data_IF_858014992784
#
_entry.id   IF_858014992784
#
_cell.length_a   1.000
_cell.length_b   1.000
_cell.length_c   1.000
_cell.angle_alpha   90.00
_cell.angle_beta   90.00
_cell.angle_gamma   90.00
#
_symmetry.space_group_name_H-M   'P 1'
#
loop_
_entity.id
_entity.type
_entity.pdbx_description
1 polymer ?
#
# COMPACT_ATOMS: atom_id res chain seq x y z
N UNK A 1 23.22 34.00 10.59
CA UNK A 1 22.61 34.58 8.93
C UNK A 1 22.57 33.45 8.08
N UNK A 2 21.54 32.76 7.81
CA UNK A 2 19.93 33.33 8.35
C UNK A 2 19.07 32.05 8.02
N UNK A 3 17.81 32.03 9.10
CA UNK A 3 17.29 31.36 9.54
C UNK A 3 15.97 31.06 7.82
N UNK A 4 16.12 30.53 7.47
CA UNK A 4 14.86 30.10 5.99
C UNK A 4 13.45 29.50 7.42
N UNK A 5 13.39 30.53 8.03
CA UNK A 5 12.12 30.39 8.46
C UNK A 5 10.84 30.93 7.45
N UNK A 6 11.25 30.30 6.20
CA UNK A 6 10.15 30.73 4.88
C UNK A 6 8.69 30.77 5.50
N UNK A 7 8.47 32.09 5.18
CA UNK A 7 7.09 32.21 6.22
C UNK A 7 5.60 31.32 5.21
N UNK A 8 5.22 30.78 6.12
CA UNK A 8 4.51 29.56 5.35
C UNK A 8 3.09 30.26 4.36
N UNK A 9 3.41 31.51 4.15
CA UNK A 9 2.34 32.57 3.11
C UNK A 9 3.21 32.13 1.41
N UNK A 10 4.31 32.33 1.48
CA UNK A 10 4.76 33.17 0.39
C UNK A 10 5.69 31.90 -1.31
N UNK A 11 5.41 30.65 -1.03
CA UNK A 11 5.64 29.88 -2.25
C UNK A 11 3.75 29.65 -3.03
N UNK A 12 3.00 30.88 -2.85
CA UNK A 12 2.09 30.88 -3.86
C UNK A 12 2.30 31.63 -4.83
N UNK A 13 2.47 30.85 -6.28
CA UNK A 13 2.96 31.69 -7.70
C UNK A 13 4.06 31.37 -8.48
N UNK A 14 5.15 30.50 -7.64
CA UNK A 14 6.01 30.08 -7.81
C UNK A 14 6.78 28.49 -8.78
N UNK A 15 6.48 28.63 -9.65
CA UNK A 15 6.71 27.60 -10.40
C UNK A 15 8.30 27.25 -10.19
N UNK A 16 7.64 25.75 -9.97
CA UNK A 16 8.78 24.84 -9.29
C UNK A 16 8.97 23.83 -10.66
N UNK A 17 9.84 23.08 -10.56
CA UNK A 17 10.50 22.19 -11.56
C UNK A 17 11.15 20.50 -11.25
N UNK A 18 10.56 20.06 -11.74
CA UNK A 18 11.70 18.86 -10.86
C UNK A 18 12.75 17.95 -11.36
N UNK A 19 13.75 18.10 -11.02
CA UNK A 19 15.22 18.10 -10.96
C UNK A 19 15.68 17.82 -11.90
N UNK A 20 15.25 16.57 -12.29
CA UNK A 20 15.27 15.94 -12.96
C UNK A 20 15.12 15.77 -14.89
N UNK A 21 13.77 16.59 -14.84
CA UNK A 21 13.11 16.71 -16.35
C UNK A 21 12.21 17.79 -16.44
N UNK A 22 12.97 18.84 -15.50
CA UNK A 22 12.21 20.27 -15.69
C UNK A 22 10.80 20.49 -15.95
N UNK A 23 10.11 19.39 -15.94
CA UNK A 23 8.98 19.57 -16.08
C UNK A 23 7.94 20.52 -14.45
N UNK A 24 7.15 20.75 -14.93
CA UNK A 24 6.49 22.28 -14.24
C UNK A 24 6.01 21.10 -12.97
N UNK A 25 6.09 21.59 -11.74
CA UNK A 25 5.43 20.80 -10.50
C UNK A 25 4.71 22.06 -9.59
N UNK A 26 3.36 21.79 -9.31
CA UNK A 26 2.47 22.49 -8.25
C UNK A 26 3.38 22.67 -6.61
N UNK A 27 2.80 23.12 -6.44
CA UNK A 27 3.41 23.00 -4.54
C UNK A 27 1.72 22.82 -4.07
N UNK A 28 1.26 22.17 -3.16
CA UNK A 28 0.52 21.72 -2.31
C UNK A 28 0.96 22.24 -1.13
N UNK A 29 0.03 23.05 -0.51
CA UNK A 29 0.51 23.62 1.28
C UNK A 29 -0.34 22.42 1.78
N UNK A 30 0.41 22.41 3.04
CA UNK A 30 -0.02 21.73 4.53
C UNK A 30 -1.24 22.24 4.78
N UNK A 31 -1.87 20.91 4.94
CA UNK A 31 -3.31 21.04 4.86
C UNK A 31 -3.90 19.87 6.70
N UNK A 32 -5.05 20.14 6.82
CA UNK A 32 -5.28 19.18 8.10
C UNK A 32 -6.34 18.53 7.45
N UNK A 33 -5.97 17.09 7.92
CA UNK A 33 -6.59 15.79 8.00
C UNK A 33 -7.48 15.44 9.26
N UNK A 34 -8.92 15.53 8.81
CA UNK A 34 -9.59 15.08 10.14
C UNK A 34 -10.07 14.16 10.20
N UNK A 35 -9.11 13.11 11.31
CA UNK A 35 -9.65 11.66 11.87
C UNK A 35 -10.32 11.97 12.81
N UNK A 36 -11.27 10.31 13.48
CA UNK A 36 -12.28 10.14 14.15
C UNK A 36 -12.48 11.00 15.78
N UNK A 37 -10.84 11.05 15.83
CA UNK A 37 -11.11 11.60 17.62
C UNK A 37 -10.12 12.80 17.17
N UNK A 38 -8.98 13.16 15.84
CA UNK A 38 -8.02 14.28 15.93
C UNK A 38 -7.98 14.87 15.13
N UNK A 39 -7.44 15.98 14.86
CA UNK A 39 -6.80 16.32 13.38
C UNK A 39 -5.51 16.44 13.25
N UNK A 40 -5.04 15.71 12.24
CA UNK A 40 -3.45 16.08 11.77
C UNK A 40 -3.24 16.88 11.00
N UNK A 41 -1.95 17.51 10.93
CA UNK A 41 -1.06 18.14 9.90
C UNK A 41 -0.52 17.01 8.27
N UNK A 42 -1.13 17.47 7.31
CA UNK A 42 -0.58 16.80 6.16
C UNK A 42 0.12 17.83 5.68
N UNK A 43 1.61 17.19 5.75
CA UNK A 43 2.98 18.07 5.26
C UNK A 43 2.71 18.65 3.80
N UNK A 44 3.49 19.66 3.59
CA UNK A 44 3.33 20.55 2.04
C UNK A 44 3.99 19.39 1.28
N UNK A 45 3.24 19.57 0.20
CA UNK A 45 4.63 18.54 -0.91
C UNK A 45 4.13 18.99 -2.20
N UNK A 46 5.08 18.77 -3.73
CA UNK A 46 5.25 19.28 -4.48
C UNK A 46 4.37 17.75 -5.50
N UNK A 47 3.75 18.31 -5.99
CA UNK A 47 2.96 17.65 -7.20
C UNK A 47 3.25 17.95 -8.70
N UNK A 48 2.72 17.54 -9.98
CA UNK A 48 2.13 17.52 -11.02
C UNK A 48 0.83 18.39 -11.21
N UNK A 49 0.70 18.96 -12.09
CA UNK A 49 -0.80 19.41 -12.74
C UNK A 49 -1.33 18.46 -13.12
N UNK A 50 -2.60 18.17 -13.16
CA UNK A 50 -3.38 17.46 -13.85
C UNK A 50 -2.97 16.77 -14.91
N UNK A 51 -3.15 15.89 -15.58
CA UNK A 51 -2.65 15.41 -16.78
C UNK A 51 -1.30 15.73 -17.56
N UNK A 52 -0.20 16.42 -16.74
CA UNK A 52 0.95 16.38 -17.28
C UNK A 52 2.13 15.09 -16.88
N UNK A 53 2.63 14.74 -17.23
CA UNK A 53 3.66 13.60 -17.16
C UNK A 53 5.03 14.15 -16.89
N UNK A 54 5.89 13.48 -16.55
CA UNK A 54 7.70 13.75 -16.38
C UNK A 54 8.16 13.06 -17.59
N UNK A 55 9.21 13.41 -18.27
CA UNK A 55 9.71 12.86 -19.44
C UNK A 55 10.10 11.32 -19.82
N UNK A 56 10.09 10.92 -20.31
CA UNK A 56 10.55 9.26 -20.01
C UNK A 56 11.21 8.63 -19.51
N UNK A 57 12.41 9.80 -19.92
CA UNK A 57 13.84 9.26 -18.98
C UNK A 57 13.83 9.50 -17.56
N UNK A 58 12.75 10.73 -17.14
CA UNK A 58 12.90 10.91 -15.49
C UNK A 58 12.43 9.86 -14.55
N UNK A 59 13.50 9.77 -13.51
CA UNK A 59 12.89 8.52 -12.46
C UNK A 59 11.37 8.84 -12.23
N UNK A 60 10.94 10.08 -11.90
CA UNK A 60 9.59 10.29 -11.50
C UNK A 60 8.59 9.94 -12.99
N UNK A 61 9.04 9.42 -13.75
CA UNK A 61 7.96 8.77 -14.84
C UNK A 61 7.24 7.74 -14.74
N UNK A 62 5.91 7.88 -14.54
CA UNK A 62 5.33 6.78 -14.35
C UNK A 62 5.46 5.55 -14.70
N UNK A 63 5.48 5.60 -16.76
CA UNK A 63 5.70 3.84 -17.22
C UNK A 63 7.14 3.84 -17.00
N UNK A 64 7.99 4.60 -17.11
CA UNK A 64 9.20 4.13 -17.15
C UNK A 64 9.79 3.52 -15.56
N UNK A 65 8.86 3.70 -14.46
CA UNK A 65 9.08 2.85 -13.15
C UNK A 65 8.04 1.89 -13.41
N UNK A 66 6.80 1.49 -14.24
CA UNK A 66 6.30 0.26 -14.91
C UNK A 66 7.02 -0.50 -15.16
N UNK A 67 7.88 -0.05 -16.34
CA UNK A 67 8.82 -0.95 -17.39
C UNK A 67 9.89 -1.62 -16.59
N UNK A 68 10.77 -0.42 -15.75
CA UNK A 68 11.66 -1.15 -14.69
C UNK A 68 11.07 -2.72 -13.97
N UNK A 69 9.81 -2.42 -13.45
CA UNK A 69 8.95 -3.34 -12.60
C UNK A 69 8.50 -4.37 -13.50
N UNK A 70 8.47 -4.08 -14.70
CA UNK A 70 8.22 -5.39 -15.35
C UNK A 70 9.50 -6.05 -16.32
N UNK A 71 10.68 -5.21 -16.03
CA UNK A 71 11.81 -5.74 -16.90
C UNK A 71 12.69 -6.70 -15.99
N UNK A 72 12.80 -6.90 -14.24
CA UNK A 72 13.44 -6.96 -13.41
C UNK A 72 13.04 -9.00 -13.52
N UNK A 73 14.17 -9.46 -13.62
CA UNK A 73 14.55 -11.21 -14.21
C UNK A 73 13.18 -12.03 -13.39
N UNK A 74 12.93 -13.17 -14.17
CA UNK A 74 12.37 -14.42 -14.12
C UNK A 74 10.89 -14.49 -13.82
N UNK A 75 9.84 -14.71 -14.39
CA UNK A 75 8.07 -15.41 -15.14
C UNK A 75 7.53 -14.37 -14.39
N UNK A 76 7.60 -13.09 -15.28
CA UNK A 76 6.24 -12.35 -14.59
C UNK A 76 4.98 -12.69 -15.90
N UNK A 77 5.32 -13.45 -17.12
CA UNK A 77 4.20 -13.58 -18.24
C UNK A 77 2.80 -13.48 -17.61
N UNK A 78 3.09 -14.75 -16.08
CA UNK A 78 1.77 -14.74 -15.63
C UNK A 78 0.99 -14.00 -15.05
N UNK A 79 1.93 -13.02 -14.43
CA UNK A 79 1.45 -11.73 -13.63
C UNK A 79 1.42 -10.29 -14.48
N UNK A 80 1.87 -9.97 -14.99
CA UNK A 80 1.43 -9.05 -16.32
C UNK A 80 1.77 -9.38 -17.36
N UNK A 81 0.84 -8.55 -17.88
CA UNK A 81 0.65 -8.77 -19.24
C UNK A 81 0.98 -7.24 -20.44
N UNK A 82 1.50 -7.30 -21.58
CA UNK A 82 1.57 -6.09 -21.96
C UNK A 82 0.37 -5.84 -22.97
N UNK A 83 -0.61 -5.01 -22.88
CA UNK A 83 -1.70 -4.93 -23.60
C UNK A 83 -1.82 -4.17 -24.64
N UNK A 84 -0.68 -2.90 -25.08
CA UNK A 84 -0.45 -1.75 -25.68
C UNK A 84 1.06 -1.63 -25.23
N UNK A 85 1.46 -0.59 -26.35
CA UNK A 85 3.12 0.02 -26.10
C UNK A 85 3.10 0.79 -24.62
N UNK A 86 2.28 0.97 -24.38
CA UNK A 86 2.44 1.65 -23.49
C UNK A 86 1.70 1.32 -21.78
N UNK A 87 0.88 0.19 -21.90
CA UNK A 87 0.14 -0.47 -21.23
C UNK A 87 0.01 -1.71 -20.98
N UNK A 88 0.03 -2.17 -19.58
CA UNK A 88 -0.01 -3.50 -18.96
C UNK A 88 -0.77 -3.90 -18.17
N UNK A 89 -1.23 -4.79 -17.83
CA UNK A 89 -2.45 -5.49 -17.40
C UNK A 89 -2.23 -6.73 -15.92
N UNK A 90 -2.33 -6.31 -14.84
CA UNK A 90 -1.95 -7.38 -13.82
C UNK A 90 -2.71 -7.79 -13.35
N UNK A 91 -2.41 -9.14 -13.13
CA UNK A 91 -3.35 -10.90 -12.94
C UNK A 91 -3.16 -10.81 -11.30
N UNK A 92 -4.68 -10.28 -11.11
CA UNK A 92 -4.78 -10.53 -9.37
C UNK A 92 -4.85 -11.70 -9.15
N UNK A 93 -5.38 -12.50 -9.93
CA UNK A 93 -5.92 -14.01 -9.30
C UNK A 93 -4.29 -14.57 -8.94
N UNK A 94 -3.15 -14.40 -9.52
CA UNK A 94 -1.52 -14.83 -9.41
C UNK A 94 -1.18 -14.62 -8.41
N UNK A 95 -1.54 -13.33 -7.88
CA UNK A 95 -1.54 -12.57 -6.34
C UNK A 95 -2.49 -13.40 -5.53
N UNK A 96 -3.61 -13.87 -5.45
CA UNK A 96 -4.66 -13.99 -4.41
C UNK A 96 -3.26 -15.66 -4.20
N UNK A 97 -3.16 -16.61 -5.05
CA UNK A 97 -2.26 -17.80 -5.33
C UNK A 97 -1.42 -17.82 -4.38
N UNK A 98 -0.29 -16.81 -4.83
CA UNK A 98 0.75 -16.45 -4.27
C UNK A 98 0.60 -16.16 -2.77
N UNK A 99 -0.36 -15.80 -2.11
CA UNK A 99 -0.64 -15.27 -0.86
C UNK A 99 -1.02 -16.54 0.00
N UNK A 100 -1.82 -17.55 -0.89
CA UNK A 100 -2.40 -18.81 -0.48
C UNK A 100 -1.41 -20.12 0.30
N UNK A 101 -0.13 -19.76 -0.78
CA UNK A 101 0.48 -20.78 -0.43
C UNK A 101 1.43 -20.90 0.92
N UNK A 102 2.01 -21.49 1.10
CA UNK A 102 2.78 -22.01 3.07
C UNK A 102 4.26 -21.12 2.43
N UNK A 103 4.63 -19.96 3.40
CA UNK A 103 5.75 -19.37 3.08
C UNK A 103 6.46 -20.42 3.15
N UNK A 104 7.98 -19.72 2.29
CA UNK A 104 8.91 -20.47 2.05
C UNK A 104 10.09 -20.19 3.88
N UNK A 105 10.60 -21.01 3.81
CA UNK A 105 11.47 -21.18 5.18
C UNK A 105 12.69 -20.33 4.34
N UNK A 106 12.89 -18.81 4.84
CA UNK A 106 14.12 -18.55 4.51
C UNK A 106 14.81 -19.34 5.00
N UNK A 107 15.86 -19.70 4.30
CA UNK A 107 17.51 -20.39 4.62
C UNK A 107 18.40 -19.37 4.57
N UNK A 108 18.84 -19.20 5.91
CA UNK A 108 19.63 -18.26 6.20
C UNK A 108 20.76 -18.70 5.45
N UNK A 109 21.38 -17.23 4.24
CA UNK A 109 22.36 -17.55 3.30
C UNK A 109 23.61 -17.95 3.85
N UNK A 110 23.87 -18.89 4.09
CA UNK A 110 25.69 -19.28 4.87
C UNK A 110 26.15 -18.72 4.02
N UNK A 111 27.23 -17.72 4.54
CA UNK A 111 28.58 -16.97 4.52
C UNK A 111 29.05 -18.22 3.32
N UNK A 112 29.15 -17.91 2.04
CA UNK A 112 30.36 -18.53 1.35
C UNK A 112 31.29 -17.53 1.88
N UNK A 113 32.32 -18.69 2.48
CA UNK A 113 33.56 -18.33 2.53
C UNK A 113 34.46 -18.28 1.57
N UNK A 114 35.52 -17.14 1.11
CA UNK A 114 35.90 -17.11 -0.26
C UNK A 114 37.56 -17.52 -0.19
N UNK A 115 37.38 -19.22 0.38
CA UNK A 115 38.70 -19.75 -0.47
C UNK A 115 38.44 -20.99 -1.35
N UNK A 116 39.30 -20.88 -2.26
CA UNK A 116 39.36 -22.18 -3.26
C UNK A 116 39.10 -22.01 -4.32
N UNK A 117 40.02 -22.65 -5.23
CA UNK A 117 39.82 -22.97 -6.89
C UNK A 117 39.17 -24.32 -7.23
N UNK A 118 38.08 -23.93 -8.48
CA UNK A 118 38.00 -25.52 -9.04
C UNK A 118 37.09 -26.30 -8.81
N UNK A 119 35.53 -26.40 -9.54
CA UNK A 119 35.18 -26.72 -10.52
C UNK A 119 33.49 -26.49 -10.95
N UNK A 120 33.82 -26.47 -12.19
CA UNK A 120 32.39 -26.58 -13.12
C UNK A 120 32.03 -27.80 -12.55
N UNK A 121 30.85 -27.35 -11.70
CA UNK A 121 29.59 -28.61 -11.44
C UNK A 121 28.70 -27.50 -11.86
N UNK A 122 27.67 -28.44 -12.85
CA UNK A 122 26.46 -27.57 -12.38
C UNK A 122 25.61 -28.33 -12.13
N UNK A 123 25.66 -27.07 -10.87
CA UNK A 123 24.66 -26.73 -9.64
C UNK A 123 23.27 -26.66 -10.57
N UNK A 124 22.51 -27.74 -10.75
CA UNK A 124 20.90 -27.50 -10.64
C UNK A 124 20.68 -27.17 -9.82
N UNK A 125 20.13 -26.04 -9.79
CA UNK A 125 19.54 -24.75 -8.66
C UNK A 125 17.79 -25.37 -8.86
N UNK A 126 17.28 -26.26 -8.16
CA UNK A 126 15.88 -26.87 -8.50
C UNK A 126 15.03 -25.79 -7.50
N UNK A 127 14.55 -25.18 -8.50
CA UNK A 127 13.54 -23.80 -8.34
C UNK A 127 12.31 -24.48 -7.26
N UNK A 128 12.55 -24.67 -6.04
CA UNK A 128 11.45 -25.01 -5.01
C UNK A 128 10.94 -23.78 -4.61
N UNK A 129 9.60 -23.23 -4.75
CA UNK A 129 9.03 -21.96 -4.22
C UNK A 129 9.42 -20.80 -4.74
N UNK A 130 8.41 -20.07 -5.99
CA UNK A 130 8.72 -19.26 -6.76
C UNK A 130 7.51 -18.07 -7.11
N UNK A 131 6.95 -18.17 -5.85
CA UNK A 131 5.82 -17.26 -6.19
C UNK A 131 5.79 -15.84 -4.65
N UNK A 132 6.90 -15.82 -4.21
CA UNK A 132 7.69 -14.66 -4.07
C UNK A 132 7.52 -13.09 -4.64
N UNK A 133 8.13 -13.34 -5.72
CA UNK A 133 8.25 -12.89 -6.64
C UNK A 133 7.34 -12.11 -7.33
N UNK A 134 5.74 -12.44 -7.22
CA UNK A 134 4.57 -11.63 -7.48
C UNK A 134 4.12 -10.63 -6.03
N UNK A 135 4.53 -11.30 -5.05
CA UNK A 135 4.03 -10.73 -4.03
C UNK A 135 5.13 -9.07 -3.91
N UNK A 136 6.31 -9.66 -3.76
CA UNK A 136 7.19 -8.29 -4.19
C UNK A 136 6.96 -7.03 -5.11
N UNK A 137 6.40 -8.08 -6.58
CA UNK A 137 6.32 -6.98 -7.74
C UNK A 137 4.84 -6.34 -7.22
N UNK A 138 3.97 -6.79 -6.53
CA UNK A 138 2.49 -6.13 -5.99
C UNK A 138 3.31 -5.11 -5.42
N UNK A 139 3.94 -5.45 -4.48
CA UNK A 139 4.34 -4.50 -3.38
C UNK A 139 5.04 -3.26 -3.89
N UNK A 140 5.82 -3.22 -5.27
CA UNK A 140 6.82 -2.50 -5.65
C UNK A 140 5.28 -1.58 -6.60
N UNK A 141 4.25 -2.13 -7.49
CA UNK A 141 3.12 -1.29 -7.99
C UNK A 141 2.28 -0.71 -6.94
N UNK A 142 2.19 -1.23 -5.94
CA UNK A 142 1.42 -0.42 -4.76
C UNK A 142 2.16 0.26 -4.15
N UNK A 143 3.61 0.32 -4.06
CA UNK A 143 4.37 1.77 -3.57
C UNK A 143 4.34 2.96 -4.65
N UNK A 144 4.51 2.34 -5.96
CA UNK A 144 4.43 3.58 -7.26
C UNK A 144 2.99 4.06 -6.93
N UNK A 145 2.17 3.18 -6.77
CA UNK A 145 0.62 3.91 -6.93
C UNK A 145 0.32 5.09 -5.60
N UNK A 146 1.13 4.77 -4.67
CA UNK A 146 0.76 5.29 -3.45
C UNK A 146 2.17 7.02 -3.52
N UNK A 147 2.86 6.76 -4.59
CA UNK A 147 3.46 8.11 -4.81
C UNK A 147 2.53 9.11 -5.82
N UNK A 148 1.73 8.48 -6.33
CA UNK A 148 0.59 9.39 -7.04
C UNK A 148 -0.72 9.70 -6.72
N UNK A 149 -1.20 10.88 -6.99
CA UNK A 149 -2.52 11.50 -6.28
C UNK A 149 -3.72 10.80 -7.00
N UNK A 150 -3.78 10.25 -8.17
CA UNK A 150 -4.94 10.27 -8.82
C UNK A 150 -4.81 8.94 -9.66
N UNK A 151 -5.83 7.79 -8.96
CA UNK A 151 -6.02 6.51 -9.96
C UNK A 151 -5.69 6.95 -10.97
N UNK A 152 -5.96 7.70 -11.98
CA UNK A 152 -6.04 8.20 -13.01
C UNK A 152 -4.73 8.31 -14.15
N UNK A 153 -3.81 8.64 -12.99
CA UNK A 153 -1.96 8.45 -13.41
C UNK A 153 -1.58 6.85 -13.44
N UNK A 154 -2.05 6.19 -12.67
CA UNK A 154 -1.50 5.05 -12.89
C UNK A 154 -2.23 3.74 -13.79
N UNK A 155 -3.69 4.26 -13.85
CA UNK A 155 -5.12 3.79 -14.92
C UNK A 155 -4.53 3.71 -16.27
N UNK A 156 -4.22 4.37 -16.45
CA UNK A 156 -3.34 5.21 -18.13
C UNK A 156 -2.48 3.85 -18.41
N UNK A 157 -1.46 3.50 -17.60
CA UNK A 157 -0.87 2.75 -17.68
C UNK A 157 -0.81 1.18 -17.62
N UNK A 158 -1.11 1.00 -16.23
CA UNK A 158 -1.99 -0.43 -15.67
C UNK A 158 -3.36 -0.13 -15.32
N UNK A 159 -3.75 -1.54 -16.19
CA UNK A 159 -5.14 -2.46 -15.53
C UNK A 159 -4.79 -3.59 -14.68
N UNK A 160 -6.02 -3.64 -14.07
CA UNK A 160 -6.01 -4.63 -12.95
C UNK A 160 -7.15 -5.56 -13.77
N UNK A 161 -6.65 -7.24 -13.44
CA UNK A 161 -7.42 -8.23 -13.85
C UNK A 161 -7.52 -8.60 -13.18
N UNK A 162 -9.16 -9.57 -12.69
CA UNK A 162 -9.37 -10.72 -11.69
C UNK A 162 -10.32 -11.71 -12.69
N UNK A 163 -10.06 -12.77 -12.12
CA UNK A 163 -11.05 -14.00 -13.73
C UNK A 163 -11.55 -13.40 -14.72
N UNK A 164 -10.67 -12.87 -15.30
CA UNK A 164 -11.06 -12.55 -16.99
C UNK A 164 -11.94 -10.88 -16.73
N UNK A 165 -11.98 -10.34 -15.91
CA UNK A 165 -12.74 -8.95 -15.33
C UNK A 165 -11.71 -8.19 -15.27
N UNK A 166 -11.99 -6.54 -15.80
CA UNK A 166 -11.32 -5.76 -15.33
C UNK A 166 -11.44 -5.08 -13.96
N UNK A 167 -10.89 -4.79 -12.95
CA UNK A 167 -10.97 -4.59 -11.58
C UNK A 167 -10.75 -2.66 -11.63
N UNK A 168 -11.58 -1.69 -11.22
CA UNK A 168 -11.12 -0.82 -11.53
C UNK A 168 -10.12 -0.45 -9.84
N UNK A 169 -9.39 0.39 -10.42
CA UNK A 169 -8.73 1.50 -9.06
C UNK A 169 -9.31 1.39 -7.65
N UNK A 170 -10.46 2.51 -7.93
CA UNK A 170 -11.29 2.90 -6.70
C UNK A 170 -11.94 1.75 -6.16
N UNK A 171 -12.14 0.39 -6.54
CA UNK A 171 -12.32 -1.05 -6.03
C UNK A 171 -11.06 -1.65 -5.46
N UNK A 172 -10.11 -1.41 -5.76
CA UNK A 172 -8.80 -1.81 -5.55
C UNK A 172 -7.91 -1.60 -4.24
N UNK A 173 -7.55 -0.24 -4.65
CA UNK A 173 -6.32 0.64 -4.22
C UNK A 173 -7.39 1.63 -3.01
N UNK A 174 -7.42 1.90 -1.88
CA UNK A 174 -8.24 3.15 -0.84
C UNK A 174 -6.78 3.78 0.00
N UNK A 175 -6.60 4.78 -0.49
CA UNK A 175 -5.42 5.49 0.26
C UNK A 175 -6.08 5.66 1.68
N UNK A 176 -4.87 6.77 2.56
CA UNK A 176 -4.93 7.19 3.34
C UNK A 176 -5.43 8.46 3.48
N UNK A 177 -6.80 8.95 2.43
CA UNK A 177 -7.60 10.37 2.07
C UNK A 177 -8.88 10.03 2.71
N UNK A 178 -9.57 10.83 3.21
CA UNK A 178 -11.01 10.59 3.48
C UNK A 178 -12.21 10.01 2.55
N UNK A 179 -11.67 10.86 1.00
CA UNK A 179 -12.30 10.38 0.38
C UNK A 179 -12.30 8.95 -0.27
N UNK A 180 -11.11 8.07 0.02
CA UNK A 180 -11.05 6.58 -0.45
C UNK A 180 -11.63 5.88 0.66
N UNK A 181 -11.70 6.75 1.90
CA UNK A 181 -12.02 6.08 3.08
C UNK A 181 -13.81 6.01 2.75
N UNK A 182 -14.39 7.13 2.57
CA UNK A 182 -16.10 7.19 2.28
C UNK A 182 -16.48 6.31 0.94
N UNK A 183 -15.50 5.81 0.19
CA UNK A 183 -15.07 5.07 -1.29
C UNK A 183 -15.24 3.18 -1.08
N UNK A 184 -14.02 3.09 0.52
CA UNK A 184 -14.25 2.05 1.05
C UNK A 184 -15.47 1.47 1.58
N UNK A 185 -16.23 2.29 2.42
CA UNK A 185 -17.30 2.26 3.08
C UNK A 185 -18.46 2.01 2.27
N UNK A 186 -18.73 2.70 1.17
CA UNK A 186 -19.90 2.62 -0.39
C UNK A 186 -19.38 1.31 -0.79
N UNK A 187 -18.38 0.94 -1.06
CA UNK A 187 -17.79 -0.20 -1.91
C UNK A 187 -18.41 -1.89 -0.55
N UNK A 188 -18.29 -1.96 0.42
CA UNK A 188 -18.61 -2.87 1.53
C UNK A 188 -19.70 -2.71 1.88
N UNK A 189 -20.23 -1.17 1.66
CA UNK A 189 -22.14 -1.21 2.24
C UNK A 189 -23.30 -2.49 1.53
N UNK A 190 -23.01 -2.11 0.39
CA UNK A 190 -22.99 -3.02 -1.28
C UNK A 190 -23.40 -4.38 -0.93
N UNK A 191 -21.79 -4.57 -0.92
CA UNK A 191 -21.72 -6.28 -1.13
C UNK A 191 -20.32 -6.48 0.07
N UNK A 192 -20.79 -7.21 0.66
CA UNK A 192 -19.56 -7.28 1.69
C UNK A 192 -18.42 -8.56 1.68
N UNK A 193 -18.25 -8.97 0.66
CA UNK A 193 -16.98 -10.42 0.31
C UNK A 193 -16.77 -9.24 -1.01
N UNK A 194 -16.24 -8.75 -1.76
CA UNK A 194 -15.10 -8.66 -3.03
C UNK A 194 -14.34 -10.15 -3.10
N UNK A 195 -14.55 -10.49 -4.09
CA UNK A 195 -14.06 -11.51 -4.88
C UNK A 195 -12.50 -11.74 -5.05
N UNK A 196 -11.94 -10.34 -4.57
CA UNK A 196 -10.69 -10.32 -5.57
C UNK A 196 -9.86 -9.13 -3.96
N UNK A 197 -8.78 -9.46 -3.83
CA UNK A 197 -7.87 -8.64 -3.17
C UNK A 197 -7.65 -7.63 -3.25
N UNK A 198 -7.77 -6.31 -2.35
CA UNK A 198 -7.68 -5.62 -1.80
C UNK A 198 -6.01 -4.58 -1.52
N UNK A 199 -5.80 -3.57 -1.81
CA UNK A 199 -4.80 -2.92 -1.08
C UNK A 199 -5.39 -1.45 -0.23
N UNK A 200 -4.69 -1.40 0.91
CA UNK A 200 -4.98 -0.08 1.63
C UNK A 200 -3.95 0.51 2.42
N UNK A 201 -4.30 1.61 2.30
CA UNK A 201 -3.02 2.83 2.98
C UNK A 201 -3.82 3.21 3.56
N UNK A 202 -2.95 3.09 4.95
CA UNK A 202 -3.45 4.04 6.18
C UNK A 202 -1.68 4.51 7.54
N UNK A 203 -3.09 4.89 8.36
CA UNK A 203 -1.55 4.90 10.06
C UNK A 203 -1.96 4.00 10.80
N UNK A 204 -1.12 3.47 11.18
CA UNK A 204 -1.17 2.44 12.09
C UNK A 204 -1.57 3.19 13.96
N UNK A 205 -2.88 2.92 14.37
CA UNK A 205 -2.85 3.53 15.21
C UNK A 205 -3.03 2.72 16.47
N UNK A 206 -2.93 1.46 17.22
CA UNK A 206 -2.06 1.09 17.35
C UNK A 206 -2.24 -0.53 17.55
N UNK A 207 -1.87 -1.52 18.32
CA UNK A 207 -1.86 -3.06 17.75
C UNK A 207 -2.18 -3.40 18.99
N UNK A 208 -2.96 -4.84 19.52
CA UNK A 208 -3.43 -5.84 20.27
C UNK A 208 -2.72 -7.41 20.12
N UNK A 209 -2.63 -7.83 21.20
CA UNK A 209 -2.92 -9.42 20.74
C UNK A 209 -3.88 -10.06 21.58
N UNK A 210 -4.80 -10.65 20.69
CA UNK A 210 -5.84 -10.96 20.16
C UNK A 210 -5.90 -13.01 19.99
N UNK A 211 -7.20 -13.66 20.09
CA UNK A 211 -7.40 -14.90 20.24
C UNK A 211 -8.59 -15.65 19.29
N UNK A 212 -8.51 -15.50 18.46
CA UNK A 212 -9.49 -16.53 17.46
C UNK A 212 -10.45 -17.57 18.28
N UNK A 213 -11.79 -17.87 17.44
CA UNK A 213 -12.51 -19.01 18.32
C UNK A 213 -11.71 -20.20 18.01
N UNK A 214 -10.52 -20.74 17.38
CA UNK A 214 -10.05 -21.73 18.09
C UNK A 214 -9.01 -21.79 19.08
N UNK A 215 -8.63 -20.73 19.45
CA UNK A 215 -7.77 -20.45 20.93
C UNK A 215 -6.07 -20.45 19.98
N UNK A 216 -6.12 -19.82 18.88
CA UNK A 216 -4.95 -19.43 18.53
C UNK A 216 -4.67 -18.04 18.68
N UNK A 217 -3.49 -17.65 18.88
CA UNK A 217 -3.09 -16.02 19.40
C UNK A 217 -2.77 -15.30 18.15
N UNK A 218 -3.18 -14.24 17.68
CA UNK A 218 -2.53 -13.69 16.70
C UNK A 218 -2.46 -11.91 16.81
N UNK A 219 -1.80 -11.10 16.69
CA UNK A 219 -1.31 -9.55 16.82
C UNK A 219 -2.49 -9.10 15.37
N UNK A 220 -3.20 -8.20 15.90
CA UNK A 220 -4.41 -6.94 15.27
C UNK A 220 -3.86 -5.66 15.50
N UNK A 221 -2.97 -5.35 14.14
CA UNK A 221 -2.68 -3.92 13.97
C UNK A 221 -3.85 -2.89 13.19
N UNK A 222 -4.12 -2.07 14.26
CA UNK A 222 -5.56 -1.24 14.01
C UNK A 222 -5.12 0.29 12.71
N UNK A 223 -5.80 0.35 11.91
CA UNK A 223 -5.47 1.47 10.98
C UNK A 223 -6.12 2.61 11.82
N UNK A 224 -6.14 4.09 11.75
CA UNK A 224 -6.30 4.97 12.37
C UNK A 224 -8.00 5.28 11.68
N UNK A 225 -8.95 5.74 12.22
CA UNK A 225 -10.46 5.30 11.32
C UNK A 225 -10.91 6.91 11.23
N UNK A 226 -11.16 6.98 10.00
CA UNK A 226 -11.87 8.33 8.92
C UNK A 226 -12.70 8.77 10.15
N UNK A 227 -12.46 10.30 10.12
CA UNK A 227 -14.37 10.89 10.55
C UNK A 227 -15.26 10.92 9.42
N UNK A 228 -16.21 10.05 9.65
CA UNK A 228 -17.24 9.75 9.00
C UNK A 228 -17.96 11.01 9.33
N UNK A 229 -18.80 12.04 8.23
CA UNK A 229 -19.78 12.86 8.16
C UNK A 229 -21.55 12.78 7.75
N UNK A 230 -21.05 11.76 6.72
CA UNK A 230 -22.01 11.40 6.16
C UNK A 230 -23.06 10.55 6.57
N UNK A 231 -24.32 10.44 6.69
CA UNK A 231 -25.40 9.12 7.03
C UNK A 231 -26.19 8.78 6.14
N UNK A 232 -26.67 7.52 6.15
CA UNK A 232 -27.47 6.94 5.28
C UNK A 232 -28.96 7.23 5.24
N UNK A 233 -29.90 7.13 4.50
CA UNK A 233 -31.49 7.37 4.82
C UNK A 233 -31.63 7.35 6.28
N UNK A 234 -31.19 6.33 6.81
CA UNK A 234 -31.87 6.10 8.04
C UNK A 234 -30.78 6.53 9.40
N UNK A 235 -30.10 7.48 8.85
CA UNK A 235 -29.50 8.11 9.96
C UNK A 235 -28.48 7.32 10.40
N UNK A 236 -27.61 6.32 9.80
CA UNK A 236 -26.38 5.58 9.96
C UNK A 236 -24.75 6.48 9.70
N UNK A 237 -24.37 6.40 10.54
CA UNK A 237 -23.02 6.87 9.58
C UNK A 237 -22.13 5.88 9.59
N UNK A 238 -21.51 5.45 8.56
CA UNK A 238 -20.84 4.20 8.03
C UNK A 238 -19.42 3.93 8.29
N UNK A 239 -18.46 3.55 9.41
CA UNK A 239 -17.51 3.91 9.62
C UNK A 239 -16.61 3.11 9.16
N UNK A 240 -15.49 2.99 8.03
CA UNK A 240 -14.51 1.54 8.10
C UNK A 240 -13.62 1.62 8.88
N UNK A 241 -13.27 0.28 9.84
CA UNK A 241 -12.58 0.27 11.03
C UNK A 241 -11.80 -0.91 10.29
N UNK A 242 -10.37 -0.48 10.09
CA UNK A 242 -9.58 -1.75 9.36
C UNK A 242 -8.60 -2.33 10.46
N UNK A 243 -8.07 -3.55 10.44
CA UNK A 243 -6.98 -4.24 10.60
C UNK A 243 -6.61 -5.32 10.32
N UNK A 244 -5.06 -5.29 10.20
CA UNK A 244 -4.37 -6.20 9.91
C UNK A 244 -4.14 -6.84 10.78
N UNK A 245 -4.23 -8.37 10.73
CA UNK A 245 -4.02 -9.60 11.56
C UNK A 245 -3.17 -10.08 10.94
N UNK A 246 -1.96 -10.60 12.23
CA UNK A 246 -0.58 -11.27 12.14
C UNK A 246 -0.99 -12.88 12.66
N UNK A 247 -0.69 -14.24 12.47
CA UNK A 247 -0.74 -15.04 13.62
C UNK A 247 0.30 -15.50 14.52
N UNK A 248 0.15 -15.39 15.42
CA UNK A 248 1.40 -16.25 16.07
C UNK A 248 2.58 -16.21 15.71
N UNK A 249 2.91 -17.62 14.83
CA UNK A 249 3.68 -18.45 13.89
C UNK A 249 4.42 -17.50 13.13
N UNK A 250 3.99 -16.33 12.73
CA UNK A 250 4.97 -15.46 11.73
C UNK A 250 5.70 -14.05 12.51
N UNK A 251 6.98 -14.57 13.60
CA UNK A 251 7.04 -13.92 14.38
C UNK A 251 7.75 -12.71 14.15
N UNK A 252 8.88 -13.50 12.88
CA UNK A 252 9.95 -12.44 12.21
C UNK A 252 8.95 -11.17 10.96
N UNK A 253 7.85 -11.38 10.91
CA UNK A 253 6.62 -10.13 10.07
C UNK A 253 5.99 -9.51 11.71
N UNK A 254 5.42 -10.36 12.75
CA UNK A 254 5.46 -9.37 14.20
C UNK A 254 6.16 -8.49 14.09
N UNK A 255 7.82 -8.99 14.70
CA UNK A 255 8.89 -8.08 14.42
C UNK A 255 9.02 -6.90 14.09
N UNK A 256 8.93 -7.23 12.78
CA UNK A 256 9.23 -6.31 11.58
C UNK A 256 7.98 -5.02 11.55
N UNK A 257 6.84 -5.46 11.92
CA UNK A 257 5.50 -4.60 11.92
C UNK A 257 5.70 -3.62 13.76
N UNK A 258 5.88 -4.77 14.53
CA UNK A 258 6.11 -3.14 15.79
C UNK A 258 7.50 -3.06 15.94
N UNK A 259 8.38 -3.45 15.76
CA UNK A 259 9.72 -2.43 15.22
C UNK A 259 9.42 -1.17 14.58
N UNK A 260 8.60 -0.98 13.60
CA UNK A 260 8.35 0.31 13.11
C UNK A 260 6.96 0.92 13.42
N UNK A 261 6.27 0.46 14.65
CA UNK A 261 5.50 1.27 15.02
C UNK A 261 5.91 2.01 16.27
N UNK A 262 7.48 0.90 16.82
CA UNK A 262 8.04 1.67 18.20
C UNK A 262 8.91 2.97 17.47
N UNK A 263 9.09 2.99 16.15
CA UNK A 263 10.26 3.65 15.54
C UNK A 263 9.12 5.20 15.17
N UNK A 264 7.81 5.32 15.47
CA UNK A 264 6.77 5.98 15.01
C UNK A 264 6.93 6.01 13.61
N UNK A 265 7.15 4.65 12.43
CA UNK A 265 6.84 4.30 11.38
C UNK A 265 5.62 3.61 10.92
N UNK A 266 4.22 4.75 11.35
CA UNK A 266 2.83 4.38 11.18
C UNK A 266 2.45 4.26 9.94
N UNK A 267 3.17 4.72 8.66
CA UNK A 267 2.17 4.50 7.82
C UNK A 267 2.17 3.31 7.23
N UNK A 268 1.40 2.58 6.53
CA UNK A 268 1.65 1.23 6.12
C UNK A 268 0.97 1.15 5.05
N UNK A 269 1.28 0.56 3.75
CA UNK A 269 0.51 -0.13 2.92
C UNK A 269 0.57 -1.61 3.19
N UNK A 270 -0.72 -1.96 2.84
CA UNK A 270 -0.87 -3.45 2.97
C UNK A 270 -1.91 -3.93 1.56
N UNK A 271 -1.74 -5.11 1.39
CA UNK A 271 -3.00 -5.92 0.31
C UNK A 271 -2.95 -7.40 0.72
N UNK A 272 -4.44 -7.98 0.47
CA UNK A 272 -4.75 -9.17 1.12
C UNK A 272 -6.03 -9.30 0.58
N UNK A 273 -7.12 -10.48 1.29
CA UNK A 273 -8.34 -10.70 0.62
C UNK A 273 -8.95 -10.06 2.13
N UNK A 274 -9.57 -9.30 1.44
CA UNK A 274 -10.54 -8.91 2.87
C UNK A 274 -11.74 -9.46 3.20
N UNK A 275 -11.63 -9.74 4.64
CA UNK A 275 -12.90 -10.64 5.58
C UNK A 275 -13.80 -8.66 6.12
N UNK A 276 -15.16 -8.86 6.03
CA UNK A 276 -15.82 -7.64 6.06
C UNK A 276 -16.97 -8.08 7.39
N UNK A 277 -17.29 -7.65 8.61
CA UNK A 277 -18.15 -7.87 9.34
C UNK A 277 -18.76 -6.17 9.81
N UNK A 278 -20.07 -6.33 9.17
CA UNK A 278 -20.85 -5.06 9.77
C UNK A 278 -21.60 -5.12 10.81
N UNK A 279 -20.86 -3.96 11.97
CA UNK A 279 -21.51 -4.00 13.37
C UNK A 279 -22.43 -2.54 13.67
N UNK A 280 -23.67 -2.97 14.25
CA UNK A 280 -24.19 -2.18 13.86
C UNK A 280 -24.43 -1.27 15.69
N UNK A 281 -24.23 -0.15 16.03
CA UNK A 281 -24.42 0.66 17.05
C UNK A 281 -25.61 1.74 16.65
N UNK A 282 -26.90 0.88 17.66
CA UNK A 282 -28.09 2.01 17.54
C UNK A 282 -28.21 3.16 17.83
N UNK A 283 -26.97 2.96 19.55
CA UNK A 283 -26.83 3.90 20.73
C UNK A 283 -26.17 5.22 19.70
N UNK A 284 -25.28 4.77 18.91
CA UNK A 284 -24.12 5.84 18.60
C UNK A 284 -24.59 6.40 17.01
N UNK A 285 -25.72 5.34 16.74
CA UNK A 285 -26.10 5.62 15.12
C UNK A 285 -24.93 5.25 14.03
N UNK A 286 -24.59 4.27 14.32
CA UNK A 286 -23.06 4.33 13.26
C UNK A 286 -22.98 2.58 12.77
N UNK A 287 -23.22 2.11 11.91
CA UNK A 287 -22.76 1.24 11.11
C UNK A 287 -21.04 1.23 11.15
N UNK A 288 -20.09 0.30 11.83
CA UNK A 288 -18.95 -0.01 11.81
C UNK A 288 -18.49 -0.94 10.85
N UNK A 289 -17.59 -0.79 9.56
CA UNK A 289 -17.37 -1.65 8.56
C UNK A 289 -15.92 -2.64 9.11
N UNK A 290 -16.58 -3.33 9.86
CA UNK A 290 -14.71 -3.84 10.20
C UNK A 290 -13.92 -4.86 8.96
N UNK A 291 -13.12 -4.37 8.57
CA UNK A 291 -12.19 -4.64 7.24
C UNK A 291 -11.10 -5.50 8.32
N UNK A 292 -11.05 -6.96 7.77
CA UNK A 292 -9.88 -7.41 8.26
C UNK A 292 -9.24 -8.28 7.03
N UNK A 293 -7.66 -7.82 7.36
CA UNK A 293 -7.05 -8.35 5.72
C UNK A 293 -5.56 -9.40 6.87
N UNK A 294 -5.67 -10.61 6.79
CA UNK A 294 -4.94 -11.42 7.25
C UNK A 294 -3.69 -11.08 6.57
N UNK A 295 -2.34 -11.07 6.65
CA UNK A 295 -0.92 -10.79 6.41
C UNK A 295 -0.18 -12.01 6.98
N UNK A 296 0.18 -12.88 6.00
CA UNK A 296 1.08 -13.87 6.63
C UNK A 296 2.38 -13.75 5.87
N UNK A 297 2.95 -12.58 5.33
CA UNK A 297 4.09 -12.30 4.49
C UNK A 297 4.65 -10.79 4.59
N UNK A 298 5.84 -10.65 4.99
CA UNK A 298 6.30 -9.43 4.33
C UNK A 298 6.09 -8.70 3.67
N UNK A 299 6.03 -9.43 2.26
CA UNK A 299 5.90 -8.61 0.70
C UNK A 299 4.50 -8.39 0.66
N UNK A 300 3.30 -9.00 1.68
CA UNK A 300 2.49 -8.33 1.34
C UNK A 300 1.89 -6.82 2.12
N UNK A 301 3.16 -6.31 2.53
CA UNK A 301 2.92 -5.01 3.40
C UNK A 301 4.10 -4.17 3.60
N UNK A 302 4.16 -2.99 3.08
CA UNK A 302 5.20 -1.87 2.99
C UNK A 302 5.22 -0.41 4.20
N UNK A 303 6.03 -1.18 4.78
CA UNK A 303 5.90 0.17 6.20
C UNK A 303 7.13 1.61 5.47
N UNK A 304 6.42 2.25 5.45
CA UNK A 304 7.42 3.52 5.22
C UNK A 304 8.49 4.12 5.92
N UNK A 305 9.11 3.68 5.97
CA UNK A 305 10.60 4.09 7.18
C UNK A 305 10.31 5.87 7.14
N UNK A 306 10.04 6.37 8.11
CA UNK A 306 9.68 8.11 8.21
C UNK A 306 11.05 8.63 7.51
N UNK A 307 11.23 8.38 6.22
CA UNK A 307 12.22 9.15 5.56
C UNK A 307 12.11 10.98 6.68
N UNK A 308 10.74 11.58 6.92
CA UNK A 308 9.98 12.79 7.21
C UNK A 308 10.22 12.85 8.78
N UNK A 309 10.79 12.07 9.72
CA UNK A 309 10.83 12.27 11.32
C UNK A 309 12.55 13.05 11.76
N UNK A 310 13.12 12.82 9.96
CA UNK A 310 14.67 13.91 10.47
C UNK A 310 14.59 15.31 9.93
N UNK A 311 13.33 15.50 9.45
CA UNK A 311 13.36 16.96 9.45
C UNK A 311 12.92 18.26 9.98
N UNK A 312 12.29 17.41 10.75
CA UNK A 312 11.52 18.53 12.19
C UNK A 312 11.98 18.07 13.30
N UNK A 313 13.10 16.76 13.60
CA UNK A 313 12.97 16.80 15.42
C UNK A 313 15.12 17.62 15.31
N UNK A 314 14.61 18.43 16.33
CA UNK A 314 15.57 18.73 17.33
C UNK A 314 17.00 17.97 17.41
#
# INVERSE_FOLDING_TARGET
MTNIEADKQELNGEKFTCPYCKVELSFRRSGKRQLENRVIDVSPYFRLEKGIEHEGNCEYNTFGQIEIITHKPMALKEFMEKKKKDQYAIRLQVVKKAMAEPPEEEEEGTTANPKGKGDASDKNYKNRGSMSPYLSRMKDIMILRSKMEENEDVKKHLKLEYKSKTISWDKFYFGPEYKDFLVLSKYFRNKPEPKHPICIEGMVKEYQIRTDRKNKKYNSFMLEKPYVKDTDTEGFRHVPSVSLNIYEEHETLIDYMVDNYKKHNKQIIAYGDPYVKINTSTQNNVKYHNITIWINRTAQVHLFNNVYVKLFGE
#
